data_IF_123408833630
#
_entry.id   IF_123408833630
#
_cell.length_a   1.000
_cell.length_b   1.000
_cell.length_c   1.000
_cell.angle_alpha   90.00
_cell.angle_beta   90.00
_cell.angle_gamma   90.00
#
_symmetry.space_group_name_H-M   'P 1'
#
loop_
_entity.id
_entity.type
_entity.pdbx_description
1 polymer ?
#
# COMPACT_ATOMS: atom_id res chain seq x y z
N UNK A 1 1.34 7.51 -5.03
CA UNK A 1 1.59 6.34 -4.07
C UNK A 1 1.31 4.54 -5.32
N UNK A 2 1.93 3.61 -4.68
CA UNK A 2 1.64 2.59 -5.49
C UNK A 2 1.46 1.57 -4.75
N UNK A 3 -0.16 0.64 -5.32
CA UNK A 3 -0.36 -0.68 -4.09
C UNK A 3 -0.22 -1.62 -5.40
N UNK A 4 0.20 -2.81 -4.59
CA UNK A 4 0.08 -3.67 -5.34
C UNK A 4 -0.19 -5.23 -4.13
N UNK A 5 -0.31 -6.16 -5.04
CA UNK A 5 -0.75 -7.53 -4.49
C UNK A 5 0.29 -8.64 -4.78
N UNK A 6 0.49 -9.44 -3.59
CA UNK A 6 0.75 -10.37 -3.89
C UNK A 6 0.55 -11.64 -3.35
N UNK A 7 0.18 -12.99 -3.41
CA UNK A 7 -0.80 -14.16 -3.61
C UNK A 7 -0.16 -15.20 -3.07
N UNK A 8 0.85 -14.64 -1.38
CA UNK A 8 1.40 -15.13 -0.44
C UNK A 8 2.39 -13.91 0.04
N UNK A 9 2.58 -14.47 1.68
CA UNK A 9 3.43 -13.56 2.29
C UNK A 9 4.81 -13.83 1.60
N UNK A 10 5.33 -14.73 1.21
CA UNK A 10 6.54 -15.21 0.62
C UNK A 10 6.30 -14.39 -0.85
N UNK A 11 5.54 -14.24 -0.91
CA UNK A 11 5.42 -13.37 -2.69
C UNK A 11 5.28 -12.05 -2.47
N UNK A 12 4.93 -11.76 -1.83
CA UNK A 12 4.65 -9.93 -1.17
C UNK A 12 6.07 -9.74 -0.82
N UNK A 13 6.95 -10.58 0.03
CA UNK A 13 8.40 -10.27 0.45
C UNK A 13 9.42 -10.54 -0.43
N UNK A 14 8.88 -11.31 -1.89
CA UNK A 14 9.50 -11.36 -3.00
C UNK A 14 9.61 -10.23 -3.96
N UNK A 15 8.32 -9.62 -3.88
CA UNK A 15 8.01 -8.58 -4.68
C UNK A 15 8.84 -7.22 -4.57
N UNK A 16 8.94 -7.09 -2.94
CA UNK A 16 9.46 -6.01 -1.89
C UNK A 16 11.02 -6.14 -2.27
N UNK A 17 11.60 -7.05 -2.07
CA UNK A 17 12.99 -7.09 -2.62
C UNK A 17 13.47 -7.08 -4.40
N UNK A 18 12.68 -7.58 -4.99
CA UNK A 18 12.66 -6.85 -6.25
C UNK A 18 12.98 -5.78 -6.79
N UNK A 19 11.21 -4.96 -6.43
CA UNK A 19 11.74 -3.36 -6.25
C UNK A 19 13.08 -2.92 -5.75
N UNK A 20 13.29 -3.34 -4.42
CA UNK A 20 14.29 -2.75 -3.63
C UNK A 20 15.27 -3.13 -4.55
N UNK A 21 15.76 -4.30 -5.17
CA UNK A 21 17.19 -4.49 -6.46
C UNK A 21 17.01 -4.02 -7.49
N UNK A 22 15.70 -3.73 -8.02
CA UNK A 22 15.95 -2.69 -9.09
C UNK A 22 16.21 -1.28 -8.59
N UNK A 23 15.62 -0.52 -8.05
CA UNK A 23 15.46 0.51 -7.77
C UNK A 23 16.92 0.74 -7.14
N UNK A 24 17.91 0.10 -6.19
CA UNK A 24 19.03 -0.31 -5.60
C UNK A 24 20.37 0.12 -7.51
N UNK A 25 20.02 -0.66 -8.38
CA UNK A 25 20.41 -0.77 -9.73
C UNK A 25 20.82 0.66 -10.29
N UNK A 26 19.51 1.39 -10.35
CA UNK A 26 19.31 2.66 -10.54
C UNK A 26 19.95 3.64 -9.42
N UNK A 27 20.69 3.21 -8.27
CA UNK A 27 21.21 4.65 -7.35
C UNK A 27 20.40 4.80 -5.90
N UNK A 28 19.56 4.35 -6.22
CA UNK A 28 18.16 4.79 -5.07
C UNK A 28 18.24 3.95 -4.10
N UNK A 29 17.76 4.31 -2.90
CA UNK A 29 17.39 2.99 -1.71
C UNK A 29 16.43 3.94 -0.97
N UNK A 30 15.45 3.01 -0.72
CA UNK A 30 14.55 3.50 0.40
C UNK A 30 14.71 3.99 1.60
N UNK A 31 13.85 5.36 1.88
CA UNK A 31 14.80 6.27 3.07
C UNK A 31 13.83 5.06 4.38
N UNK A 32 12.52 4.24 3.93
CA UNK A 32 12.04 3.46 4.94
C UNK A 32 11.42 2.53 4.19
N UNK A 33 11.89 1.34 5.52
CA UNK A 33 11.18 0.25 4.70
C UNK A 33 10.61 -0.63 6.17
N UNK A 34 8.74 -0.75 6.05
CA UNK A 34 8.51 -1.68 7.38
C UNK A 34 7.62 -3.06 6.77
N UNK A 35 7.93 -3.75 7.68
CA UNK A 35 7.28 -5.20 7.14
C UNK A 35 8.27 -6.13 6.96
N UNK A 36 8.24 -6.88 8.06
CA UNK A 36 9.41 -8.41 7.72
C UNK A 36 8.73 -9.26 6.83
N UNK A 37 9.83 -10.55 6.66
CA UNK A 37 9.55 -11.64 6.12
C UNK A 37 8.33 -12.49 7.02
N UNK A 38 7.61 -12.74 6.62
CA UNK A 38 6.13 -13.11 6.90
C UNK A 38 5.00 -12.23 7.16
N UNK A 39 4.77 -11.05 7.00
CA UNK A 39 4.20 -9.86 7.20
C UNK A 39 3.54 -10.31 5.35
N UNK A 40 1.97 -9.82 6.10
CA UNK A 40 0.83 -9.40 5.05
C UNK A 40 0.77 -8.15 4.56
N UNK A 41 1.69 -7.21 4.51
CA UNK A 41 1.91 -6.14 4.31
C UNK A 41 3.29 -5.64 4.12
N UNK A 42 4.14 -5.41 3.41
CA UNK A 42 5.30 -4.33 3.31
C UNK A 42 5.26 -3.01 2.43
N UNK A 43 5.78 -1.80 3.51
CA UNK A 43 5.66 -0.79 3.00
C UNK A 43 7.52 -0.07 2.41
N UNK A 44 7.86 -0.04 1.14
CA UNK A 44 8.74 0.57 0.77
C UNK A 44 8.69 2.47 0.27
N UNK A 45 9.30 3.42 1.30
CA UNK A 45 9.39 4.75 1.27
C UNK A 45 10.45 4.88 0.18
N UNK A 46 10.29 6.01 -0.63
CA UNK A 46 11.44 7.11 -1.60
C UNK A 46 11.09 7.72 -1.44
N UNK A 47 10.93 8.53 -0.63
CA UNK A 47 9.68 9.97 -0.82
C UNK A 47 9.46 10.17 -1.36
N UNK A 48 9.48 10.22 -3.09
CA UNK A 48 8.62 10.50 -4.06
C UNK A 48 7.63 9.59 -4.19
N UNK A 49 8.18 8.45 -3.82
CA UNK A 49 7.04 7.58 -4.15
C UNK A 49 6.78 6.33 -2.96
N UNK A 50 5.85 6.22 -2.67
CA UNK A 50 5.17 4.96 -1.61
C UNK A 50 5.12 3.63 -1.80
N UNK A 51 5.32 2.68 -1.89
CA UNK A 51 4.89 1.73 -2.74
C UNK A 51 4.40 0.55 -1.47
N UNK A 52 3.40 0.03 -1.61
CA UNK A 52 2.22 -0.94 -0.57
C UNK A 52 2.56 -2.27 -1.27
N UNK A 53 2.75 -3.43 -0.63
CA UNK A 53 2.74 -4.99 -1.54
C UNK A 53 1.90 -5.30 0.03
N UNK A 54 0.88 -6.21 -0.39
CA UNK A 54 -0.14 -6.63 0.68
C UNK A 54 -0.69 -8.14 0.12
N UNK A 55 -1.30 -8.55 1.00
CA UNK A 55 -2.04 -9.96 0.65
C UNK A 55 -3.40 -9.16 -0.07
N UNK A 56 -4.32 -9.73 -0.89
CA UNK A 56 -5.79 -9.23 -1.30
C UNK A 56 -7.09 -9.24 -0.24
N UNK A 57 -6.48 -9.56 0.60
CA UNK A 57 -7.13 -9.36 2.22
C UNK A 57 -6.91 -8.57 2.56
N UNK A 58 -5.32 -7.96 3.24
CA UNK A 58 -5.33 -7.28 3.39
C UNK A 58 -5.50 -5.86 2.84
N UNK A 59 -5.55 -5.48 1.77
CA UNK A 59 -5.49 -4.65 0.61
C UNK A 59 -6.98 -4.05 0.66
N UNK A 60 -7.55 -5.37 0.85
CA UNK A 60 -9.84 -4.80 1.06
C UNK A 60 -9.62 -4.32 2.17
N UNK A 61 -9.71 -4.74 3.36
CA UNK A 61 -9.33 -4.55 4.66
C UNK A 61 -9.09 -3.13 5.27
N UNK A 62 -7.95 -2.48 4.68
CA UNK A 62 -7.57 -1.41 5.12
C UNK A 62 -7.58 -0.30 3.56
N UNK A 63 -8.58 -1.02 2.85
CA UNK A 63 -8.90 -0.32 1.52
C UNK A 63 -7.79 1.24 1.20
N UNK A 64 -7.02 1.42 1.13
CA UNK A 64 -6.30 2.56 0.71
C UNK A 64 -6.50 3.28 -0.57
N UNK A 65 -6.81 2.36 -1.47
CA UNK A 65 -7.15 3.16 -2.47
C UNK A 65 -8.45 3.72 -2.61
N UNK A 66 -9.38 3.38 -1.96
CA UNK A 66 -10.70 3.84 -1.61
C UNK A 66 -10.38 5.85 -0.60
N UNK A 67 -9.56 5.44 0.01
CA UNK A 67 -9.23 6.51 0.85
C UNK A 67 -8.54 8.00 0.01
N UNK A 68 -7.53 7.57 -0.71
CA UNK A 68 -6.70 8.39 -1.38
C UNK A 68 -7.53 8.36 -2.97
N UNK A 69 -8.77 7.57 -3.48
CA UNK A 69 -9.49 8.20 -4.23
C UNK A 69 -10.44 9.46 -4.70
N UNK A 70 -10.24 10.75 -4.71
CA UNK A 70 -10.56 12.29 -4.75
C UNK A 70 -12.64 11.84 -5.19
N UNK A 71 -12.57 10.81 -5.80
CA UNK A 71 -13.94 10.41 -6.31
C UNK A 71 -14.87 9.69 -5.42
N UNK A 72 -13.91 8.74 -4.43
CA UNK A 72 -14.77 7.72 -3.41
C UNK A 72 -15.01 8.51 -2.16
N UNK A 73 -13.31 9.64 -1.74
CA UNK A 73 -13.29 10.39 -0.93
C UNK A 73 -14.54 11.06 -0.25
N UNK A 74 -15.13 11.91 -1.98
CA UNK A 74 -16.40 12.76 -1.65
C UNK A 74 -17.86 12.02 -1.05
N UNK A 75 -17.82 10.36 -1.54
CA UNK A 75 -19.13 9.68 -1.36
C UNK A 75 -18.79 9.01 0.14
N UNK A 76 -17.80 9.17 0.56
CA UNK A 76 -17.41 8.33 2.07
C UNK A 76 -18.03 9.76 2.77
N UNK A 77 -17.92 10.98 2.42
CA UNK A 77 -18.03 12.04 3.38
C UNK A 77 -19.59 12.14 3.39
N UNK A 78 -20.39 12.03 2.34
CA UNK A 78 -21.97 11.94 1.93
C UNK A 78 -22.26 11.15 3.07
N UNK A 79 -21.93 9.98 3.03
CA UNK A 79 -22.58 8.92 3.78
C UNK A 79 -22.16 9.02 5.05
N UNK A 80 -21.30 9.98 5.62
CA UNK A 80 -20.94 10.01 7.24
C UNK A 80 -21.93 10.82 7.68
N UNK A 81 -22.15 12.27 6.31
CA UNK A 81 -23.08 13.35 7.26
C UNK A 81 -24.30 13.18 7.02
N UNK A 82 -24.82 12.00 6.34
CA UNK A 82 -25.93 11.67 6.49
C UNK A 82 -26.54 10.70 7.90
N UNK A 83 -25.41 10.38 8.77
CA UNK A 83 -25.52 9.53 9.65
C UNK A 83 -25.52 10.30 11.03
N UNK A 84 -24.70 11.40 11.15
CA UNK A 84 -24.64 12.60 11.99
C UNK A 84 -26.45 13.10 12.12
N UNK A 85 -27.28 13.09 11.14
CA UNK A 85 -28.60 14.15 10.90
C UNK A 85 -29.37 13.44 11.42
N UNK A 86 -29.32 11.98 11.62
CA UNK A 86 -30.43 11.40 12.26
C UNK A 86 -30.11 10.70 14.10
#
# INVERSE_FOLDING_TARGET
>A
MVVASGTSTRHVFALADHVRTQVKAQGLSPIGTEGESGSDWVLLDYGDVVVHLMLPDTRGFYDLEGLWDDRLSSVVQLTRERQTDL
#
